data_IF_282527285771
#
_entry.id   IF_282527285771
#
_cell.length_a   1.000
_cell.length_b   1.000
_cell.length_c   1.000
_cell.angle_alpha   90.00
_cell.angle_beta   90.00
_cell.angle_gamma   90.00
#
_symmetry.space_group_name_H-M   'P 1'
#
loop_
_entity.id
_entity.type
_entity.pdbx_description
1 polymer ?
#
# COMPACT_ATOMS: atom_id res chain seq x y z
N UNK A 1 11.64 -18.57 0.58
CA UNK A 1 11.56 -17.97 1.87
C UNK A 1 10.72 -16.66 1.74
N UNK A 2 9.65 -16.81 2.61
CA UNK A 2 8.50 -15.85 2.23
C UNK A 2 9.06 -14.59 2.54
N UNK A 3 8.81 -13.01 1.83
CA UNK A 3 8.70 -11.96 2.68
C UNK A 3 8.35 -11.46 3.57
N UNK A 4 9.29 -11.16 4.82
CA UNK A 4 9.06 -10.68 6.19
C UNK A 4 8.22 -9.34 6.04
N UNK A 5 7.02 -9.47 5.59
CA UNK A 5 6.30 -8.17 5.84
C UNK A 5 4.79 -8.42 5.71
N UNK A 6 3.79 -7.67 6.35
CA UNK A 6 2.61 -7.66 5.98
C UNK A 6 1.99 -6.54 5.27
N UNK A 7 0.62 -6.48 5.49
CA UNK A 7 -0.13 -5.16 4.03
C UNK A 7 0.51 -3.71 4.66
N UNK A 8 0.77 -3.01 3.49
CA UNK A 8 0.75 -1.73 3.34
C UNK A 8 2.65 -1.92 3.49
N UNK A 9 3.45 -2.57 3.27
CA UNK A 9 4.71 -2.53 2.82
C UNK A 9 5.27 -1.21 1.99
N UNK A 10 5.91 -0.54 1.40
CA UNK A 10 6.21 0.11 0.27
C UNK A 10 7.44 -0.36 -0.50
N UNK A 11 7.52 -0.93 -1.39
CA UNK A 11 8.96 -1.46 -2.04
C UNK A 11 8.81 -1.47 -3.75
N UNK A 12 10.06 -1.32 -4.39
CA UNK A 12 10.32 -1.78 -5.51
C UNK A 12 9.90 -3.14 -6.31
N UNK A 13 9.51 -3.59 -7.10
CA UNK A 13 9.64 -4.66 -7.36
C UNK A 13 10.48 -5.35 -8.20
N UNK A 14 11.54 -4.21 -8.52
CA UNK A 14 12.69 -4.46 -9.31
C UNK A 14 13.73 -5.79 -8.96
N UNK A 15 14.65 -6.22 -9.68
CA UNK A 15 15.76 -7.25 -8.87
C UNK A 15 16.84 -6.30 -8.65
N UNK A 16 17.12 -6.35 -7.53
CA UNK A 16 16.68 -7.44 -6.01
C UNK A 16 15.34 -5.93 -5.58
N UNK A 17 14.32 -6.88 -5.20
CA UNK A 17 13.42 -6.15 -4.68
C UNK A 17 13.96 -5.33 -3.59
N UNK A 18 13.53 -3.80 -3.35
CA UNK A 18 13.74 -3.11 -2.42
C UNK A 18 13.01 -2.67 -1.62
N UNK A 19 12.49 -2.71 -0.45
CA UNK A 19 12.03 -2.39 0.54
C UNK A 19 12.33 -0.91 0.87
N UNK A 20 11.24 0.46 1.07
CA UNK A 20 11.12 1.54 1.75
C UNK A 20 10.79 1.69 3.18
N UNK A 21 9.67 0.80 3.47
CA UNK A 21 9.59 0.42 4.80
C UNK A 21 8.83 -0.90 4.72
N UNK A 22 8.58 -1.69 5.81
CA UNK A 22 8.10 -3.00 5.66
C UNK A 22 6.89 -2.66 6.70
N UNK A 23 5.81 -3.57 7.14
CA UNK A 23 5.06 -3.47 7.91
C UNK A 23 5.07 -5.10 8.38
N UNK A 24 5.59 -5.02 10.07
CA UNK A 24 5.54 -6.09 10.70
C UNK A 24 4.88 -6.34 11.95
N UNK A 25 4.36 -5.83 12.31
CA UNK A 25 3.07 -5.29 13.21
C UNK A 25 1.99 -6.07 12.68
N UNK A 26 1.69 -7.10 13.02
CA UNK A 26 0.53 -8.06 13.62
C UNK A 26 -0.74 -7.27 13.50
N UNK A 27 -1.17 -6.45 14.88
CA UNK A 27 -1.87 -5.91 15.47
C UNK A 27 -2.59 -5.30 14.64
N UNK A 28 -2.23 -4.55 13.38
CA UNK A 28 -2.47 -3.67 12.95
C UNK A 28 -3.71 -3.86 11.38
N UNK A 29 -3.14 -5.00 10.79
CA UNK A 29 -4.43 -5.64 9.78
C UNK A 29 -5.31 -6.53 10.49
N UNK A 30 -6.44 -6.56 10.33
CA UNK A 30 -7.24 -7.14 10.87
C UNK A 30 -7.63 -8.20 9.32
N UNK A 31 -7.40 -9.31 9.88
CA UNK A 31 -7.84 -10.81 9.35
C UNK A 31 -10.12 -11.21 9.11
N UNK A 32 -9.78 -11.69 8.02
CA UNK A 32 -11.12 -11.51 7.59
C UNK A 32 -12.05 -10.44 7.95
N UNK A 33 -11.89 -9.41 7.66
CA UNK A 33 -12.56 -7.90 8.27
C UNK A 33 -12.08 -6.60 6.75
N UNK A 34 -12.94 -5.53 7.15
CA UNK A 34 -12.52 -4.74 6.03
C UNK A 34 -11.40 -3.75 6.94
N UNK A 35 -10.25 -3.38 6.00
CA UNK A 35 -9.63 -2.25 6.64
C UNK A 35 -9.27 -1.22 5.64
N UNK A 36 -8.92 -0.12 6.22
CA UNK A 36 -8.82 0.84 5.57
C UNK A 36 -7.89 1.12 5.54
N UNK A 37 -7.10 1.48 3.94
CA UNK A 37 -5.63 1.97 3.25
C UNK A 37 -6.05 3.00 2.97
N UNK A 38 -4.97 4.34 3.09
CA UNK A 38 -4.68 5.65 2.66
C UNK A 38 -3.50 5.30 2.27
N UNK A 39 -3.00 6.59 0.71
CA UNK A 39 -1.76 6.39 0.53
C UNK A 39 -2.21 8.21 0.05
N UNK A 40 -1.11 9.14 0.66
CA UNK A 40 -0.71 10.13 0.30
C UNK A 40 0.42 10.27 -0.87
N UNK A 41 0.37 10.76 -1.54
CA UNK A 41 1.56 11.07 -2.77
C UNK A 41 1.61 12.32 -3.70
N UNK A 42 2.75 12.99 -3.15
CA UNK A 42 2.82 14.57 -3.50
C UNK A 42 4.49 14.68 -3.34
N UNK A 43 4.83 14.89 -4.93
CA UNK A 43 6.10 15.03 -4.97
C UNK A 43 6.34 13.85 -4.97
N UNK A 44 7.84 14.01 -3.95
CA UNK A 44 8.80 13.10 -3.94
C UNK A 44 8.32 12.63 -2.23
N UNK A 45 7.16 12.78 -1.59
CA UNK A 45 6.67 12.23 -0.10
C UNK A 45 5.82 11.58 -0.38
N UNK A 46 5.48 10.03 0.12
CA UNK A 46 4.70 9.08 0.10
C UNK A 46 4.85 8.98 1.86
N UNK A 47 3.12 8.61 1.83
CA UNK A 47 2.35 8.29 3.37
C UNK A 47 1.55 7.03 3.19
N UNK A 48 1.87 6.10 3.60
CA UNK A 48 1.00 4.94 4.14
C UNK A 48 0.48 4.84 5.53
N UNK A 49 -0.94 5.00 5.58
CA UNK A 49 -1.98 4.40 6.50
C UNK A 49 -2.94 3.31 6.44
N UNK A 50 -2.80 3.07 7.47
CA UNK A 50 -3.26 1.48 7.51
C UNK A 50 -4.27 1.56 9.01
N UNK A 51 -5.60 1.43 8.52
CA UNK A 51 -6.35 1.52 9.78
C UNK A 51 -5.98 2.74 10.95
N UNK A 52 -5.54 3.90 10.39
CA UNK A 52 -5.71 4.84 11.31
C UNK A 52 -4.14 4.82 11.34
N UNK A 53 -3.29 4.04 11.59
CA UNK A 53 -1.98 3.92 12.05
C UNK A 53 -0.62 4.01 10.52
N UNK A 54 -0.19 5.13 10.60
CA UNK A 54 1.24 5.71 10.23
C UNK A 54 1.90 4.39 9.58
N UNK A 55 2.00 3.33 8.60
CA UNK A 55 3.16 3.03 8.21
C UNK A 55 4.90 2.73 8.03
N UNK A 56 4.31 4.21 7.11
CA UNK A 56 5.42 4.95 6.36
C UNK A 56 5.03 6.04 6.41
N UNK A 57 6.08 7.08 5.85
CA UNK A 57 6.44 8.45 5.84
C UNK A 57 7.63 8.81 5.31
N UNK A 58 8.08 8.77 3.92
CA UNK A 58 9.47 9.34 3.45
C UNK A 58 9.30 9.80 2.33
N UNK A 59 9.81 10.75 2.18
CA UNK A 59 10.73 11.54 0.91
C UNK A 59 12.02 10.69 0.42
N UNK A 60 11.13 10.36 -1.14
CA UNK A 60 12.26 9.58 -1.91
C UNK A 60 13.69 10.43 -2.22
N UNK A 61 14.59 9.98 -2.50
CA UNK A 61 15.85 10.58 -2.89
C UNK A 61 15.42 10.07 -4.50
N UNK A 62 15.38 11.16 -5.38
CA UNK A 62 15.47 10.61 -6.96
C UNK A 62 16.80 10.28 -7.53
N UNK A 63 17.89 10.57 -6.77
CA UNK A 63 19.18 9.46 -7.07
C UNK A 63 18.98 8.19 -6.94
N UNK A 64 18.39 7.86 -5.63
CA UNK A 64 18.10 6.29 -5.24
C UNK A 64 17.08 6.11 -5.79
N UNK A 65 16.03 6.22 -6.09
CA UNK A 65 14.88 5.63 -6.54
C UNK A 65 14.26 6.17 -7.64
N UNK A 66 13.56 5.44 -8.42
CA UNK A 66 13.21 5.61 -9.66
C UNK A 66 11.68 6.36 -9.07
N UNK A 67 11.59 7.73 -9.90
CA UNK A 67 10.67 8.76 -9.34
C UNK A 67 9.75 8.86 -11.03
N UNK A 68 8.67 8.40 -10.69
CA UNK A 68 8.06 9.04 -12.23
C UNK A 68 6.95 10.49 -11.78
N UNK A 69 7.23 11.13 -12.78
CA UNK A 69 6.44 12.34 -12.41
C UNK A 69 4.73 12.12 -13.23
N UNK A 70 4.43 10.78 -13.86
CA UNK A 70 2.99 10.34 -13.87
C UNK A 70 2.57 9.09 -13.97
N UNK A 71 1.78 8.65 -13.65
CA UNK A 71 1.73 7.25 -14.00
C UNK A 71 0.46 6.85 -13.54
N UNK A 72 -0.23 5.65 -13.55
CA UNK A 72 -1.14 5.09 -13.47
C UNK A 72 -1.06 4.20 -12.08
N UNK A 73 -2.66 4.33 -11.09
CA UNK A 73 -3.25 3.93 -10.11
C UNK A 73 -3.48 2.63 -10.72
N UNK A 74 -3.48 1.32 -9.80
CA UNK A 74 -3.52 -0.31 -10.01
C UNK A 74 -3.50 -1.05 -9.01
N UNK A 75 -4.73 -1.94 -9.24
CA UNK A 75 -4.68 -2.93 -7.99
C UNK A 75 -4.10 -3.88 -9.00
N UNK A 76 -3.29 -4.51 -7.79
CA UNK A 76 -2.20 -5.85 -7.69
C UNK A 76 -3.22 -6.86 -7.66
N UNK A 77 -2.70 -7.90 -8.64
CA UNK A 77 -3.26 -8.90 -8.26
C UNK A 77 -1.99 -10.03 -8.21
N UNK A 78 -1.49 -10.84 -7.41
CA UNK A 78 0.02 -11.51 -6.86
C UNK A 78 -0.46 -13.06 -7.42
N UNK A 79 0.36 -13.08 -8.50
CA UNK A 79 0.33 -15.07 -9.17
C UNK A 79 1.40 -15.53 -8.42
N UNK A 80 1.36 -16.87 -9.09
CA UNK A 80 1.94 -18.25 -7.96
C UNK A 80 1.49 -18.90 -7.13
N UNK A 81 1.74 -20.40 -6.77
CA UNK A 81 0.75 -21.32 -6.33
C UNK A 81 0.22 -20.95 -4.82
N UNK A 82 1.38 -20.61 -4.11
CA UNK A 82 1.16 -19.93 -2.70
C UNK A 82 -0.20 -19.02 -2.42
N UNK A 83 -0.66 -18.04 -3.69
CA UNK A 83 -1.84 -17.55 -3.53
C UNK A 83 -3.08 -18.08 -4.30
N UNK A 84 -2.97 -19.15 -4.84
CA UNK A 84 -3.54 -19.64 -5.80
C UNK A 84 -5.12 -20.23 -4.63
N UNK A 85 -6.27 -19.37 -5.61
CA UNK A 85 -7.65 -19.35 -4.27
C UNK A 85 -7.42 -18.70 -3.52
N UNK A 86 -6.94 -17.49 -3.47
CA UNK A 86 -6.63 -16.30 -2.13
C UNK A 86 -7.66 -15.47 -3.13
N UNK A 87 -8.33 -14.53 -2.46
CA UNK A 87 -9.11 -13.32 -2.81
C UNK A 87 -8.93 -12.05 -2.56
N UNK A 88 -9.00 -10.85 -2.58
CA UNK A 88 -8.49 -9.43 -2.05
C UNK A 88 -10.09 -8.83 -2.64
N UNK A 89 -10.70 -8.38 -2.20
CA UNK A 89 -11.59 -7.43 -2.23
C UNK A 89 -11.67 -6.01 -2.24
N UNK A 90 -11.81 -5.26 -2.93
CA UNK A 90 -11.51 -3.65 -2.57
C UNK A 90 -13.45 -3.12 -2.36
N UNK A 91 -13.32 -2.00 -2.24
CA UNK A 91 -14.57 -1.25 -2.15
C UNK A 91 -13.95 0.24 -1.53
N UNK A 92 -15.04 1.49 -1.99
CA UNK A 92 -15.02 2.54 -1.90
C UNK A 92 -13.66 3.30 -2.40
N UNK A 93 -13.39 3.18 -3.16
CA UNK A 93 -11.68 3.17 -4.09
C UNK A 93 -12.02 4.95 -4.00
N UNK A 94 -11.65 5.83 -3.65
CA UNK A 94 -11.63 7.09 -4.46
C UNK A 94 -9.98 7.60 -3.95
N UNK A 95 -10.29 8.45 -5.52
CA UNK A 95 -8.77 9.58 -5.57
C UNK A 95 -9.34 10.93 -5.61
N UNK A 96 -8.35 11.39 -4.76
CA UNK A 96 -8.25 13.22 -4.41
C UNK A 96 -7.56 13.76 -4.78
N UNK A 97 -7.50 14.72 -5.79
CA UNK A 97 -6.66 15.40 -6.42
C UNK A 97 -5.90 16.60 -5.53
N UNK A 98 -4.89 16.20 -5.40
CA UNK A 98 -3.75 17.27 -4.54
C UNK A 98 -3.60 18.12 -5.10
N UNK A 99 -2.53 19.47 -4.88
CA UNK A 99 -1.66 20.47 -5.22
C UNK A 99 -0.18 20.66 -4.81
N UNK A 100 0.94 20.37 -5.08
CA UNK A 100 1.73 20.31 -4.85
C UNK A 100 1.77 21.83 -3.09
N UNK A 101 2.91 21.06 -2.15
CA UNK A 101 2.64 21.19 -1.04
C UNK A 101 1.18 21.78 -0.31
N UNK A 102 0.59 20.88 -0.62
CA UNK A 102 -0.57 20.56 0.12
C UNK A 102 -0.74 19.71 1.47
N UNK A 103 -0.32 20.47 2.58
CA UNK A 103 -0.34 19.04 3.75
C UNK A 103 -0.98 18.14 3.22
N UNK A 104 -0.35 16.64 4.37
CA UNK A 104 -0.93 15.37 4.53
C UNK A 104 -2.27 15.43 5.19
N UNK A 105 -3.77 15.04 4.52
CA UNK A 105 -4.50 14.58 5.59
C UNK A 105 -5.04 13.29 5.21
N UNK A 106 -5.86 13.13 5.99
CA UNK A 106 -6.63 11.47 5.67
C UNK A 106 -8.31 11.69 5.00
N UNK A 107 -8.23 12.16 3.96
CA UNK A 107 -9.67 12.65 3.34
C UNK A 107 -10.94 11.59 3.18
N UNK A 108 -10.00 10.54 2.65
CA UNK A 108 -10.61 9.41 1.87
C UNK A 108 -10.13 8.13 2.07
N UNK A 109 -11.11 7.41 2.34
CA UNK A 109 -10.75 5.47 2.80
C UNK A 109 -11.06 5.12 1.38
N UNK A 110 -10.12 3.96 1.09
CA UNK A 110 -10.02 2.97 0.82
C UNK A 110 -10.01 1.57 1.20
N UNK A 111 -11.10 1.12 1.23
CA UNK A 111 -11.45 -0.12 2.13
C UNK A 111 -11.50 -1.35 1.34
N UNK A 112 -10.33 -1.92 2.23
CA UNK A 112 -9.86 -3.48 1.63
C UNK A 112 -10.14 -4.62 2.51
N UNK A 113 -10.66 -5.77 2.07
CA UNK A 113 -10.77 -7.12 2.84
C UNK A 113 -9.89 -7.89 1.97
N UNK A 114 -9.18 -8.59 3.18
CA UNK A 114 -8.87 -10.10 2.10
C UNK A 114 -9.89 -11.06 2.58
N UNK A 115 -10.36 -11.53 1.07
CA UNK A 115 -11.10 -13.11 1.86
C UNK A 115 -10.05 -14.66 1.33
N UNK A 116 -10.31 -14.97 2.75
CA UNK A 116 -9.89 -16.14 2.12
C UNK A 116 -11.05 -17.54 1.57
N UNK A 117 -10.46 -18.42 0.27
CA UNK A 117 -11.18 -19.17 -0.03
C UNK A 117 -11.90 -20.26 1.24
N UNK A 118 -13.22 -20.50 0.92
CA UNK A 118 -13.63 -21.42 1.47
C UNK A 118 -12.86 -22.60 1.60
N UNK A 119 -13.29 -23.70 2.93
CA UNK A 119 -12.07 -24.98 2.21
C UNK A 119 -12.82 -26.01 1.30
#
# INVERSE_FOLDING_TARGET
MMPVTLSGAFYYPQCPTTFVWKNVDESIEKKNEWNEGQVYANGNRIIFWLNGYTLGDETLDPKVHRISKSGNIGIQVHGGDQFKGMQVAFQNIDILKIKPGDPPSMPVVVVCKELVPLP
#
